data_IF_564705464934
#
_entry.id   IF_564705464934
#
_cell.length_a   1.000
_cell.length_b   1.000
_cell.length_c   1.000
_cell.angle_alpha   90.00
_cell.angle_beta   90.00
_cell.angle_gamma   90.00
#
_symmetry.space_group_name_H-M   'P 1'
#
loop_
_entity.id
_entity.type
_entity.pdbx_description
1 polymer ?
#
# COMPACT_ATOMS: atom_id res chain seq x y z
N UNK A 1 0.13 -21.39 32.26
CA UNK A 1 0.55 -20.85 30.81
C UNK A 1 0.02 -19.63 30.72
N UNK A 2 1.50 -18.15 30.97
CA UNK A 2 0.70 -16.85 30.60
C UNK A 2 -0.07 -16.47 29.70
N UNK A 3 -1.36 -16.26 29.36
CA UNK A 3 -1.67 -15.54 28.25
C UNK A 3 -0.81 -15.16 27.30
N UNK A 4 -0.03 -13.84 27.79
CA UNK A 4 1.04 -13.42 27.07
C UNK A 4 2.67 -14.18 26.38
N UNK A 5 2.38 -15.18 26.88
CA UNK A 5 3.34 -16.13 25.96
C UNK A 5 2.84 -17.22 24.82
N UNK A 6 1.59 -16.99 25.01
CA UNK A 6 0.66 -17.61 23.84
C UNK A 6 0.71 -16.43 22.67
N UNK A 7 0.46 -15.68 23.29
CA UNK A 7 -0.27 -14.20 22.06
C UNK A 7 1.66 -14.55 20.96
N UNK A 8 3.10 -14.08 22.10
CA UNK A 8 4.47 -14.32 21.40
C UNK A 8 4.69 -15.35 20.52
N UNK A 9 3.96 -16.53 20.97
CA UNK A 9 4.07 -17.58 20.10
C UNK A 9 3.47 -17.66 18.66
N UNK A 10 2.44 -17.46 19.26
CA UNK A 10 1.45 -17.23 17.52
C UNK A 10 1.71 -15.92 16.88
N UNK A 11 2.70 -14.85 17.29
CA UNK A 11 3.12 -13.96 16.45
C UNK A 11 4.52 -14.37 15.45
N UNK A 12 5.27 -15.67 15.88
CA UNK A 12 6.25 -16.21 15.33
C UNK A 12 6.14 -16.83 14.35
N UNK A 13 4.87 -17.78 14.61
CA UNK A 13 3.97 -18.70 13.66
C UNK A 13 3.56 -17.92 12.53
N UNK A 14 3.35 -16.85 12.60
CA UNK A 14 2.61 -15.67 11.63
C UNK A 14 3.57 -14.73 11.07
N UNK A 15 4.17 -14.46 11.48
CA UNK A 15 5.55 -13.37 10.84
C UNK A 15 6.48 -14.69 9.64
N UNK A 16 6.32 -15.59 9.63
CA UNK A 16 7.51 -16.43 8.70
C UNK A 16 6.45 -16.50 7.63
N UNK A 17 5.33 -16.65 7.70
CA UNK A 17 3.54 -16.50 6.71
C UNK A 17 3.79 -14.83 6.45
N UNK A 18 3.62 -14.39 7.12
CA UNK A 18 2.78 -12.93 7.09
C UNK A 18 3.71 -12.07 6.12
N UNK A 19 4.91 -12.24 6.17
CA UNK A 19 5.77 -11.36 4.87
C UNK A 19 5.36 -12.27 3.44
N UNK A 20 5.06 -13.40 3.42
CA UNK A 20 4.57 -13.93 1.92
C UNK A 20 3.44 -13.79 1.92
N UNK A 21 2.73 -13.72 2.84
CA UNK A 21 0.96 -13.57 3.03
C UNK A 21 1.04 -12.19 2.67
N UNK A 22 1.60 -11.30 3.00
CA UNK A 22 1.43 -9.34 2.76
C UNK A 22 1.02 -9.52 1.41
N UNK A 23 2.31 -10.10 0.52
CA UNK A 23 2.49 -9.76 -0.65
C UNK A 23 1.34 -10.21 -1.76
N UNK A 24 1.14 -11.74 -1.24
CA UNK A 24 -0.20 -12.54 -1.51
C UNK A 24 -1.55 -11.26 -1.28
N UNK A 25 -1.72 -10.95 0.40
CA UNK A 25 -3.00 -10.07 0.42
C UNK A 25 -3.10 -9.07 -0.63
N UNK A 26 -2.19 -8.33 -1.19
CA UNK A 26 -2.43 -7.38 -1.81
C UNK A 26 -3.18 -7.39 -3.24
N UNK A 27 -3.03 -8.22 -3.72
CA UNK A 27 -3.22 -8.90 -5.21
C UNK A 27 -5.09 -9.18 -5.00
N UNK A 28 -5.07 -10.02 -4.07
CA UNK A 28 -6.63 -10.38 -4.06
C UNK A 28 -7.91 -9.08 -3.90
N UNK A 29 -7.49 -8.41 -2.85
CA UNK A 29 -8.61 -7.30 -2.74
C UNK A 29 -8.51 -6.43 -3.52
N UNK A 30 -7.32 -6.45 -4.65
CA UNK A 30 -7.11 -5.92 -5.05
C UNK A 30 -8.27 -6.93 -6.62
N UNK A 31 -8.44 -7.63 -6.97
CA UNK A 31 -9.68 -7.88 -7.63
C UNK A 31 -10.66 -7.76 -7.36
N UNK A 32 -11.41 -7.35 -6.40
CA UNK A 32 -12.76 -7.20 -6.46
C UNK A 32 -13.75 -8.31 -5.90
N UNK A 33 -13.58 -9.02 -5.59
CA UNK A 33 -14.36 -10.51 -4.65
C UNK A 33 -14.46 -9.74 -3.60
N UNK A 34 -15.61 -9.54 -2.83
CA UNK A 34 -16.24 -9.37 -1.32
C UNK A 34 -16.22 -10.53 -1.08
N UNK A 35 -15.72 -11.25 -1.56
CA UNK A 35 -14.93 -13.08 -0.38
C UNK A 35 -13.72 -13.32 -1.07
N UNK A 36 -13.21 -13.30 0.40
CA UNK A 36 -11.84 -13.81 0.66
C UNK A 36 -11.65 -15.31 -0.38
N UNK A 37 -10.90 -15.31 -1.12
CA UNK A 37 -10.79 -16.96 -1.49
C UNK A 37 -10.13 -17.69 -0.73
N UNK A 38 -10.80 -19.18 -0.87
CA UNK A 38 -10.64 -19.99 0.60
C UNK A 38 -9.56 -20.99 0.05
N UNK A 39 -8.84 -20.76 -0.39
CA UNK A 39 -7.19 -21.24 -0.44
C UNK A 39 -6.42 -20.14 -0.98
N UNK A 40 -5.25 -20.81 0.08
CA UNK A 40 -3.62 -19.11 -0.25
C UNK A 40 -3.23 -19.86 -1.67
N UNK A 41 -3.21 -21.15 -1.74
CA UNK A 41 -2.46 -21.23 -3.27
C UNK A 41 -3.11 -20.84 -4.17
N UNK A 42 -4.44 -20.68 -4.69
CA UNK A 42 -4.99 -20.53 -5.83
C UNK A 42 -5.04 -19.14 -5.99
N UNK A 43 -4.48 -17.90 -5.35
CA UNK A 43 -4.31 -17.00 -5.07
C UNK A 43 -2.71 -16.14 -5.04
N UNK A 44 -1.86 -17.38 -4.72
CA UNK A 44 -0.57 -17.06 -5.28
C UNK A 44 -0.45 -17.35 -6.67
N UNK A 45 -0.89 -18.29 -7.24
CA UNK A 45 -1.25 -18.70 -8.91
C UNK A 45 -1.82 -17.64 -9.64
N UNK A 46 -2.97 -16.61 -8.91
CA UNK A 46 -3.32 -15.62 -9.75
C UNK A 46 -2.47 -14.15 -9.82
N UNK A 47 -1.64 -14.02 -8.60
CA UNK A 47 -0.70 -12.81 -8.49
C UNK A 47 0.21 -13.67 -9.73
N UNK A 48 1.17 -14.50 -9.77
CA UNK A 48 2.27 -14.75 -10.06
C UNK A 48 1.39 -14.95 -11.77
N UNK A 49 0.40 -14.91 -12.09
CA UNK A 49 -0.40 -15.22 -13.33
C UNK A 49 -0.46 -13.97 -13.80
N UNK A 50 -0.94 -12.86 -13.32
CA UNK A 50 -1.22 -11.42 -13.12
C UNK A 50 0.12 -10.88 -13.19
N UNK A 51 1.14 -10.36 -12.49
CA UNK A 51 2.55 -10.19 -12.10
C UNK A 51 3.36 -10.79 -13.03
N UNK A 52 3.63 -11.86 -13.16
CA UNK A 52 4.86 -12.85 -13.76
C UNK A 52 6.30 -12.89 -13.31
N UNK A 53 7.09 -12.14 -13.97
CA UNK A 53 8.44 -11.97 -14.08
C UNK A 53 8.44 -10.83 -13.13
N UNK A 54 7.67 -9.95 -12.81
CA UNK A 54 7.84 -8.86 -12.09
C UNK A 54 7.22 -9.16 -10.74
N UNK A 55 6.69 -10.56 -10.44
CA UNK A 55 6.43 -10.47 -9.09
C UNK A 55 7.86 -11.73 -8.35
N UNK A 56 7.51 -11.24 -7.00
CA UNK A 56 8.64 -12.44 -6.02
C UNK A 56 8.92 -13.48 -6.72
N UNK A 57 10.13 -14.24 -6.83
CA UNK A 57 10.20 -15.51 -6.88
C UNK A 57 10.81 -15.87 -5.38
N UNK A 58 10.10 -16.73 -5.18
CA UNK A 58 10.14 -17.42 -3.86
C UNK A 58 10.83 -18.03 -3.17
N UNK A 59 11.92 -18.50 -4.47
CA UNK A 59 13.48 -19.21 -4.11
C UNK A 59 13.94 -17.90 -3.50
N UNK A 60 13.86 -16.60 -3.12
CA UNK A 60 14.41 -15.50 -2.94
C UNK A 60 14.05 -15.74 -1.11
N UNK A 61 13.86 -16.35 -0.46
CA UNK A 61 13.64 -16.80 1.11
C UNK A 61 14.55 -15.57 1.91
N UNK A 62 13.72 -14.50 2.37
CA UNK A 62 14.74 -13.40 3.17
C UNK A 62 14.87 -14.61 4.42
N UNK A 63 16.90 -14.35 4.78
CA UNK A 63 17.43 -14.74 6.00
C UNK A 63 16.03 -14.37 7.11
N UNK A 64 15.83 -15.39 7.99
CA UNK A 64 14.60 -15.30 9.06
C UNK A 64 15.18 -14.67 10.44
N UNK A 65 16.22 -13.31 9.86
CA UNK A 65 16.68 -12.43 10.95
C UNK A 65 15.78 -11.39 10.69
N UNK A 66 15.67 -10.32 11.90
CA UNK A 66 15.17 -9.21 11.29
C UNK A 66 16.10 -8.22 10.54
N UNK A 67 17.40 -8.61 10.49
CA UNK A 67 18.01 -7.74 9.62
C UNK A 67 17.90 -7.96 8.05
N UNK A 68 17.54 -9.50 8.05
CA UNK A 68 17.59 -10.17 6.77
C UNK A 68 16.46 -9.68 6.13
N UNK A 69 15.12 -9.44 6.53
CA UNK A 69 13.69 -9.57 6.32
C UNK A 69 13.66 -8.14 5.99
N UNK A 70 14.48 -7.18 6.98
CA UNK A 70 14.48 -5.22 6.49
C UNK A 70 15.43 -5.35 5.06
N UNK A 71 16.04 -6.25 5.16
CA UNK A 71 16.92 -5.93 4.01
C UNK A 71 16.49 -6.45 2.43
N UNK A 72 15.44 -7.63 2.67
CA UNK A 72 15.14 -8.23 1.59
C UNK A 72 13.44 -7.06 1.72
N UNK A 73 13.17 -6.46 1.95
CA UNK A 73 12.10 -5.41 2.13
C UNK A 73 12.63 -4.55 1.28
N UNK A 74 13.74 -3.81 1.27
CA UNK A 74 14.47 -2.49 0.64
C UNK A 74 14.94 -3.34 -0.34
N UNK A 75 14.97 -4.00 -1.05
CA UNK A 75 15.69 -5.00 -1.93
C UNK A 75 14.68 -4.91 -2.76
N UNK A 76 13.27 -5.44 -2.45
CA UNK A 76 11.85 -5.65 -3.61
C UNK A 76 11.47 -4.26 -3.54
N UNK A 77 11.70 -3.40 -2.50
CA UNK A 77 11.33 -1.72 -2.91
C UNK A 77 11.97 -1.13 -3.97
N UNK A 78 12.86 -1.30 -4.15
CA UNK A 78 14.16 -1.21 -5.46
C UNK A 78 13.87 -1.64 -6.58
N UNK A 79 13.30 -3.12 -6.56
CA UNK A 79 12.84 -3.67 -7.71
C UNK A 79 11.47 -3.33 -8.13
N UNK A 80 10.61 -2.92 -7.48
CA UNK A 80 9.56 -2.50 -7.86
C UNK A 80 9.47 -1.03 -8.16
N UNK A 81 10.13 0.08 -7.47
CA UNK A 81 11.08 1.64 -8.20
C UNK A 81 11.26 1.02 -9.73
N UNK A 82 12.09 0.52 -9.91
CA UNK A 82 13.15 0.05 -11.18
C UNK A 82 11.76 -0.15 -11.91
N UNK A 83 10.70 -1.12 -11.35
CA UNK A 83 9.51 -1.41 -12.63
C UNK A 83 8.29 -0.32 -13.02
N UNK A 84 8.54 0.41 -11.46
CA UNK A 84 7.46 1.79 -11.89
C UNK A 84 7.68 2.43 -12.92
N UNK A 85 9.36 3.21 -13.04
CA UNK A 85 10.02 3.56 -13.62
C UNK A 85 10.29 3.36 -15.29
N UNK A 86 10.10 1.56 -15.62
CA UNK A 86 10.45 0.69 -17.06
C UNK A 86 8.53 1.52 -17.60
N UNK A 87 7.50 1.16 -16.33
CA UNK A 87 6.12 1.52 -16.91
C UNK A 87 5.80 2.45 -17.36
N UNK A 88 6.30 3.23 -16.65
CA UNK A 88 6.06 5.01 -16.57
C UNK A 88 6.60 4.93 -18.40
N UNK A 89 8.12 4.89 -18.40
CA UNK A 89 8.49 4.35 -19.50
C UNK A 89 7.93 3.68 -20.99
N UNK A 90 7.44 3.19 -20.83
CA UNK A 90 6.06 1.98 -21.56
C UNK A 90 5.17 2.91 -21.90
N UNK A 91 4.62 3.11 -21.16
CA UNK A 91 3.38 4.14 -21.22
C UNK A 91 3.84 5.52 -21.76
N UNK A 92 4.60 6.09 -21.78
CA UNK A 92 4.81 7.66 -22.06
C UNK A 92 5.38 7.22 -24.04
N UNK A 93 5.84 6.65 -24.04
CA UNK A 93 5.83 5.50 -25.38
C UNK A 93 5.34 5.10 -26.64
N UNK A 94 3.86 4.86 -25.75
CA UNK A 94 2.59 4.42 -26.62
C UNK A 94 1.80 5.77 -27.40
N UNK A 95 0.96 5.70 -28.64
CA UNK A 95 0.82 6.79 -29.36
C UNK A 95 -0.62 6.89 -28.58
N UNK A 96 -0.38 7.83 -27.85
CA UNK A 96 -1.87 8.43 -26.87
C UNK A 96 -1.99 9.68 -27.44
N UNK A 97 -3.17 10.16 -27.00
CA UNK A 97 -3.61 11.60 -27.24
C UNK A 97 -2.39 12.77 -26.53
N UNK A 98 -2.14 13.71 -27.00
CA UNK A 98 -1.19 14.36 -25.90
C UNK A 98 -2.15 14.87 -24.78
N UNK A 99 -3.28 15.37 -24.96
CA UNK A 99 -4.09 15.51 -23.69
C UNK A 99 -4.29 14.86 -22.87
N UNK A 100 -3.77 13.59 -22.84
CA UNK A 100 -4.09 12.25 -22.02
C UNK A 100 -2.45 11.86 -21.53
N UNK A 101 -1.56 12.12 -22.44
CA UNK A 101 -0.30 11.91 -21.64
C UNK A 101 0.01 13.25 -20.76
N UNK A 102 -0.53 14.36 -20.91
CA UNK A 102 -0.16 15.50 -19.93
C UNK A 102 -0.54 15.22 -18.77
N UNK A 103 -1.97 14.56 -18.77
CA UNK A 103 -3.40 14.35 -17.88
C UNK A 103 -2.32 13.11 -16.70
N UNK A 104 -1.76 12.28 -17.25
CA UNK A 104 -0.84 10.57 -16.76
C UNK A 104 0.21 11.49 -16.25
N UNK A 105 1.30 12.30 -16.68
CA UNK A 105 2.24 13.37 -16.29
C UNK A 105 1.66 13.91 -15.02
N UNK A 106 0.35 14.86 -15.07
CA UNK A 106 0.11 15.30 -13.71
C UNK A 106 -0.39 13.92 -12.33
N UNK A 107 -0.84 13.29 -13.06
CA UNK A 107 -1.24 12.15 -11.86
C UNK A 107 -0.20 11.37 -11.46
N UNK A 108 0.88 11.05 -12.37
CA UNK A 108 2.28 10.65 -12.01
C UNK A 108 2.77 11.88 -10.82
N UNK A 109 2.71 13.22 -11.31
CA UNK A 109 3.43 14.20 -10.13
C UNK A 109 2.66 14.33 -8.84
N UNK A 110 1.06 14.23 -9.03
CA UNK A 110 0.53 13.61 -7.35
C UNK A 110 0.60 12.79 -7.29
N UNK A 111 0.99 11.31 -7.43
CA UNK A 111 0.99 10.26 -7.27
C UNK A 111 2.61 10.58 -6.28
N UNK A 112 3.55 10.91 -6.80
CA UNK A 112 4.83 10.89 -6.23
C UNK A 112 5.24 12.23 -4.81
N UNK A 113 3.76 12.55 -4.98
CA UNK A 113 4.09 13.56 -3.61
C UNK A 113 3.14 13.14 -2.53
N UNK A 114 1.62 12.28 -2.74
CA UNK A 114 1.24 10.90 -2.29
C UNK A 114 2.02 10.15 -1.69
N UNK A 115 3.09 9.98 -2.26
CA UNK A 115 3.93 8.34 -1.83
C UNK A 115 4.66 9.32 -0.46
N UNK A 116 5.26 10.32 -1.09
CA UNK A 116 6.27 11.14 -0.21
C UNK A 116 5.40 11.33 1.36
N UNK A 117 4.23 11.76 0.89
CA UNK A 117 3.23 11.81 2.55
C UNK A 117 2.91 10.43 3.05
N UNK A 118 2.62 9.65 2.57
CA UNK A 118 1.94 8.13 2.91
C UNK A 118 3.12 8.01 3.73
N UNK A 119 4.81 8.09 2.71
CA UNK A 119 5.96 7.00 3.87
C UNK A 119 6.52 8.23 5.07
N UNK A 120 6.06 10.02 4.99
CA UNK A 120 6.04 9.57 6.15
C UNK A 120 5.03 9.83 7.51
N UNK A 121 3.93 9.60 7.15
CA UNK A 121 2.71 9.20 8.06
C UNK A 121 3.29 7.77 8.58
N UNK A 122 3.60 6.56 7.12
CA UNK A 122 4.07 5.31 8.00
C UNK A 122 4.91 5.17 9.49
N UNK A 123 6.21 6.36 9.03
CA UNK A 123 7.48 6.20 9.37
C UNK A 123 6.85 6.46 11.09
N UNK A 124 6.22 7.76 11.03
CA UNK A 124 5.69 8.61 12.22
C UNK A 124 4.41 7.70 13.28
N UNK A 125 3.67 6.78 12.11
CA UNK A 125 2.76 5.85 13.07
C UNK A 125 3.15 4.96 13.46
N UNK A 126 4.46 4.20 12.76
CA UNK A 126 5.22 2.92 13.81
C UNK A 126 6.16 3.64 14.55
N UNK A 127 6.72 4.56 14.51
CA UNK A 127 7.56 5.26 15.36
C UNK A 127 6.76 5.39 16.86
N UNK A 128 5.13 5.78 16.56
CA UNK A 128 4.21 5.50 18.13
C UNK A 128 4.20 4.36 18.07
N UNK A 129 3.31 3.90 17.60
CA UNK A 129 3.10 2.16 17.38
C UNK A 129 3.78 1.32 18.10
N UNK A 130 5.31 1.62 18.19
CA UNK A 130 6.21 0.97 18.26
C UNK A 130 7.32 2.10 19.48
N UNK A 131 6.76 2.37 19.91
CA UNK A 131 7.51 3.85 20.96
C UNK A 131 8.54 3.40 22.25
N UNK A 132 8.33 2.35 22.03
CA UNK A 132 9.44 1.51 23.07
C UNK A 132 10.68 0.44 22.01
N UNK A 133 10.77 1.03 20.93
CA UNK A 133 11.49 0.27 19.62
C UNK A 133 10.77 -1.16 19.48
N UNK A 134 11.81 -1.79 19.20
CA UNK A 134 11.80 -3.83 19.02
C UNK A 134 12.26 -3.78 17.51
N UNK A 135 12.42 -5.38 17.42
CA UNK A 135 12.75 -5.75 16.21
C UNK A 135 11.37 -5.55 15.33
N UNK A 136 10.29 -5.63 15.19
CA UNK A 136 8.98 -5.38 14.56
C UNK A 136 9.14 -3.94 13.52
N UNK A 137 9.02 -3.31 14.63
CA UNK A 137 9.44 -2.08 13.97
C UNK A 137 10.52 -1.42 12.93
N UNK A 138 11.65 -2.47 12.82
CA UNK A 138 12.31 -2.10 11.83
C UNK A 138 12.30 -2.74 10.56
N UNK A 139 11.63 -3.82 10.86
CA UNK A 139 10.69 -4.81 9.23
C UNK A 139 9.41 -4.18 9.04
N UNK A 140 8.86 -3.26 9.72
CA UNK A 140 7.65 -2.56 9.42
C UNK A 140 7.80 -1.43 8.61
N UNK A 141 8.99 -0.99 9.36
CA UNK A 141 9.53 0.72 8.60
C UNK A 141 9.86 0.51 7.48
N UNK A 142 10.70 -1.20 6.95
CA UNK A 142 11.33 -1.36 5.20
C UNK A 142 10.07 -2.09 4.67
N UNK A 143 8.73 -2.72 5.31
CA UNK A 143 7.88 -2.88 4.44
C UNK A 143 7.25 -1.69 3.98
N UNK A 144 6.68 -1.16 4.81
CA UNK A 144 5.65 0.07 4.65
C UNK A 144 5.68 0.50 3.10
N UNK A 145 6.93 1.19 2.75
CA UNK A 145 7.34 2.12 1.41
C UNK A 145 7.65 0.89 0.37
N UNK A 146 8.16 -0.60 0.49
CA UNK A 146 7.96 -1.63 -0.49
C UNK A 146 6.59 -2.19 -1.22
N UNK A 147 5.32 -2.00 -0.07
CA UNK A 147 3.86 -2.25 -0.32
C UNK A 147 3.56 -0.70 -1.06
N UNK A 148 4.07 0.24 -0.71
CA UNK A 148 3.28 1.69 -1.94
C UNK A 148 4.06 1.67 -3.14
N UNK A 149 5.13 1.06 -3.19
CA UNK A 149 5.56 0.70 -4.54
C UNK A 149 5.45 -0.24 -5.45
N UNK A 150 4.66 -1.58 -4.67
CA UNK A 150 4.42 -2.72 -5.48
C UNK A 150 2.87 -2.07 -5.78
N UNK A 151 1.61 -1.15 -5.12
CA UNK A 151 0.62 -0.84 -5.45
C UNK A 151 1.01 0.03 -6.58
N UNK A 152 1.77 1.39 -6.56
CA UNK A 152 2.16 1.82 -7.57
C UNK A 152 2.39 1.31 -9.17
N UNK A 153 3.29 0.20 -8.59
CA UNK A 153 3.93 -1.06 -9.84
C UNK A 153 2.44 -1.39 -10.81
N UNK A 154 1.84 -1.98 -9.76
CA UNK A 154 0.67 -2.81 -9.94
C UNK A 154 -0.45 -1.92 -11.05
N UNK A 155 -0.60 -0.48 -10.27
CA UNK A 155 -1.44 0.66 -11.06
C UNK A 155 -1.08 0.53 -12.70
N UNK A 156 0.29 0.83 -12.76
CA UNK A 156 0.47 1.29 -14.02
C UNK A 156 1.02 0.44 -15.05
N UNK A 157 1.52 -1.21 -14.49
CA UNK A 157 1.52 -2.47 -15.51
C UNK A 157 -0.34 -2.27 -16.16
N UNK A 158 -1.18 -2.48 -15.08
CA UNK A 158 -2.61 -2.39 -15.40
C UNK A 158 -2.70 -1.50 -16.65
N UNK A 159 -2.57 -0.31 -16.28
CA UNK A 159 -2.58 1.09 -16.93
C UNK A 159 -2.61 0.94 -18.47
N UNK A 160 -0.61 -0.08 -18.16
CA UNK A 160 -0.37 -0.11 -19.21
C UNK A 160 -0.96 -0.97 -20.85
N UNK A 161 -1.27 -2.28 -19.95
CA UNK A 161 -1.76 -3.12 -20.69
C UNK A 161 -3.22 -2.99 -21.36
N UNK A 162 -3.67 -1.69 -20.22
CA UNK A 162 -5.25 -1.38 -20.85
C UNK A 162 -4.92 -0.24 -21.90
N UNK A 163 -3.96 0.14 -22.00
CA UNK A 163 -3.82 1.45 -22.74
C UNK A 163 -2.86 0.18 -24.59
N UNK A 164 -1.99 -0.11 -24.26
CA UNK A 164 -2.03 -1.34 -24.92
C UNK A 164 -2.47 -2.10 -25.93
N UNK A 165 -4.14 -2.06 -25.50
CA UNK A 165 -5.41 -3.17 -26.19
C UNK A 165 -4.80 -4.57 -25.49
N UNK A 166 -4.47 -4.86 -24.47
CA UNK A 166 -4.00 -6.46 -24.04
C UNK A 166 -5.16 -6.69 -22.96
N UNK A 167 -6.01 -6.18 -22.34
CA UNK A 167 -7.32 -6.20 -20.96
C UNK A 167 -7.98 -6.43 -22.15
N UNK A 168 -9.13 -7.51 -22.05
CA UNK A 168 -10.65 -7.29 -22.47
C UNK A 168 -11.50 -6.50 -21.94
N UNK A 169 -12.53 -5.63 -22.28
CA UNK A 169 -13.01 -4.75 -21.86
C UNK A 169 -14.04 -5.31 -20.57
N UNK A 170 -13.96 -4.89 -19.63
CA UNK A 170 -14.63 -5.92 -18.31
C UNK A 170 -16.39 -5.16 -18.42
N UNK A 171 -17.25 -5.50 -18.45
CA UNK A 171 -18.62 -5.46 -18.40
C UNK A 171 -19.19 -5.23 -16.53
N UNK A 172 -17.97 -4.56 -15.88
CA UNK A 172 -18.34 -4.10 -15.18
C UNK A 172 -18.92 -2.84 -14.53
N UNK A 173 -20.01 -2.93 -13.87
CA UNK A 173 -20.62 -1.91 -13.65
C UNK A 173 -20.40 -0.54 -12.93
N UNK A 174 -19.65 0.59 -13.46
CA UNK A 174 -18.89 1.50 -12.92
C UNK A 174 -19.60 1.69 -11.74
N UNK A 175 -18.50 1.35 -10.91
CA UNK A 175 -18.48 0.99 -8.96
C UNK A 175 -17.94 3.19 -8.67
N UNK A 176 -18.56 3.63 -8.45
CA UNK A 176 -17.97 5.02 -7.77
C UNK A 176 -16.97 5.02 -6.90
N UNK A 177 -16.01 5.65 -7.16
CA UNK A 177 -14.57 5.51 -6.83
C UNK A 177 -14.80 5.76 -4.91
N UNK A 178 -14.78 5.45 -3.87
CA UNK A 178 -14.99 5.54 -2.66
C UNK A 178 -13.81 5.94 -1.84
N UNK A 179 -13.97 7.42 -1.43
CA UNK A 179 -12.20 7.24 -0.74
C UNK A 179 -12.49 7.09 0.61
N UNK A 180 -13.45 7.13 1.48
CA UNK A 180 -14.52 6.78 2.55
C UNK A 180 -13.49 5.91 3.25
N UNK A 181 -13.48 4.20 2.85
CA UNK A 181 -13.24 3.24 3.38
C UNK A 181 -11.40 3.93 3.75
N UNK A 182 -10.87 4.38 2.68
CA UNK A 182 -9.54 4.69 3.28
C UNK A 182 -9.26 5.62 4.53
N UNK A 183 -10.62 6.83 4.05
CA UNK A 183 -10.14 8.03 5.32
C UNK A 183 -11.00 7.30 7.27
N UNK A 184 -11.39 5.75 6.88
CA UNK A 184 -12.12 5.48 7.93
C UNK A 184 -10.55 4.95 8.61
N UNK A 185 -9.88 3.34 7.62
CA UNK A 185 -8.70 3.12 8.13
C UNK A 185 -7.59 4.29 8.63
N UNK A 186 -7.25 5.45 7.86
CA UNK A 186 -6.76 6.59 8.24
C UNK A 186 -7.27 7.00 9.81
N UNK A 187 -8.68 7.23 10.31
CA UNK A 187 -8.63 7.70 11.63
C UNK A 187 -8.12 6.70 12.25
N UNK A 188 -9.09 5.40 12.04
CA UNK A 188 -8.65 4.25 13.29
C UNK A 188 -7.17 3.79 13.40
N UNK A 189 -6.04 4.20 12.45
CA UNK A 189 -4.75 4.30 12.53
C UNK A 189 -4.42 5.45 13.67
N UNK A 190 -4.90 7.28 13.47
CA UNK A 190 -4.76 7.45 14.35
C UNK A 190 -4.93 7.64 16.02
N UNK A 191 -6.48 6.58 15.94
CA UNK A 191 -7.21 6.58 17.49
C UNK A 191 -6.00 5.41 18.00
N UNK A 192 -5.78 4.19 17.19
CA UNK A 192 -5.08 3.56 17.66
C UNK A 192 -3.39 4.08 19.14
N UNK A 193 -2.86 5.04 18.16
CA UNK A 193 -1.88 5.71 18.63
C UNK A 193 -1.89 7.00 19.28
N UNK A 194 -3.23 6.97 20.30
CA UNK A 194 -3.39 8.34 20.51
C UNK A 194 -3.26 8.18 22.19
N UNK A 195 -2.51 9.08 22.67
CA UNK A 195 -1.72 9.09 23.95
C UNK A 195 -2.92 8.50 25.03
N UNK A 196 -4.14 8.51 24.83
CA UNK A 196 -5.15 8.48 25.80
C UNK A 196 -5.04 6.53 25.69
N UNK A 197 -5.33 6.22 24.49
CA UNK A 197 -5.49 4.89 24.58
C UNK A 197 -3.79 3.54 24.34
N UNK A 198 -2.96 4.82 24.75
CA UNK A 198 -1.49 4.12 24.89
C UNK A 198 -0.98 3.73 26.39
N UNK A 199 -0.27 3.04 26.86
CA UNK A 199 0.30 2.54 27.93
C UNK A 199 0.55 4.50 28.72
N UNK A 200 0.54 5.05 29.47
CA UNK A 200 1.58 6.44 29.92
C UNK A 200 2.69 5.78 30.65
N UNK A 201 2.71 4.88 31.45
CA UNK A 201 4.21 4.37 32.61
C UNK A 201 5.06 4.03 31.31
N UNK A 202 4.64 2.77 30.45
CA UNK A 202 5.61 2.60 29.49
C UNK A 202 6.01 4.01 28.73
N UNK A 203 5.00 4.84 28.34
CA UNK A 203 6.00 6.13 27.84
C UNK A 203 6.77 6.93 28.64
N UNK A 204 6.37 7.38 30.19
CA UNK A 204 6.98 8.03 30.93
C UNK A 204 8.58 7.14 30.81
N UNK A 205 8.81 5.42 31.14
CA UNK A 205 10.01 4.91 30.78
C UNK A 205 10.45 5.18 29.72
N UNK A 206 10.28 5.25 28.57
CA UNK A 206 11.28 5.43 27.05
C UNK A 206 11.22 6.83 26.53
N UNK A 207 10.29 7.92 27.39
CA UNK A 207 10.71 9.26 27.16
C UNK A 207 9.56 10.14 27.94
N UNK A 208 8.80 11.10 27.07
CA UNK A 208 7.86 12.15 28.43
C UNK A 208 6.54 12.19 27.52
N UNK A 209 5.15 12.65 28.15
CA UNK A 209 4.10 12.68 27.45
C UNK A 209 4.43 13.99 26.90
N UNK A 210 4.77 14.65 26.84
CA UNK A 210 4.75 16.14 26.01
C UNK A 210 5.71 15.62 24.43
N UNK A 211 6.40 15.04 24.91
CA UNK A 211 7.06 14.21 23.27
C UNK A 211 6.59 13.46 23.04
N UNK A 212 5.48 12.59 23.31
CA UNK A 212 4.46 11.97 22.77
C UNK A 212 3.32 12.46 21.82
N UNK A 213 3.08 13.44 22.65
CA UNK A 213 2.18 13.92 22.36
C UNK A 213 2.51 14.93 20.83
N UNK A 214 3.62 15.60 21.07
CA UNK A 214 4.35 16.71 19.87
C UNK A 214 4.45 15.59 18.89
N UNK A 215 4.74 14.35 18.93
CA UNK A 215 5.12 13.26 17.40
C UNK A 215 3.77 12.57 17.07
N UNK A 216 2.71 12.92 17.90
CA UNK A 216 1.30 12.75 17.48
C UNK A 216 0.64 13.89 16.75
N UNK A 217 0.81 14.97 17.23
CA UNK A 217 0.31 15.81 16.78
C UNK A 217 0.85 16.36 15.34
N UNK A 218 2.17 16.02 15.07
CA UNK A 218 2.85 15.82 13.75
C UNK A 218 2.36 14.22 12.67
N UNK A 219 1.42 13.43 13.19
CA UNK A 219 1.38 12.29 12.33
C UNK A 219 -0.18 12.92 12.16
N UNK A 220 -0.92 13.48 13.07
CA UNK A 220 -2.33 14.24 12.49
C UNK A 220 -1.86 15.24 11.33
N UNK A 221 -0.98 15.96 11.45
CA UNK A 221 -0.43 16.63 10.05
C UNK A 221 -0.20 15.74 9.01
N UNK A 222 0.35 14.99 9.04
CA UNK A 222 0.78 13.69 7.22
C UNK A 222 -0.63 13.46 7.31
N UNK A 223 -1.63 12.87 8.34
CA UNK A 223 -2.74 12.25 8.18
C UNK A 223 -3.76 13.48 7.02
N UNK A 224 -3.98 14.53 7.62
CA UNK A 224 -4.66 15.80 6.84
C UNK A 224 -3.53 15.61 5.39
N UNK A 225 -2.43 15.92 5.40
CA UNK A 225 -1.91 16.25 3.98
C UNK A 225 -2.11 14.67 3.12
N UNK A 226 -2.07 14.01 3.72
CA UNK A 226 -2.18 12.36 2.67
C UNK A 226 -3.56 12.47 2.23
N UNK A 227 -4.22 12.60 3.20
CA UNK A 227 -5.82 12.27 2.80
C UNK A 227 -6.16 14.08 1.45
N UNK A 228 -5.48 14.93 1.55
CA UNK A 228 -5.51 15.77 0.64
C UNK A 228 -4.94 15.29 -0.31
N UNK A 229 -4.02 14.89 -0.71
CA UNK A 229 -3.00 14.24 -1.46
C UNK A 229 -3.66 13.01 -2.23
N UNK A 230 -4.37 12.29 -1.68
CA UNK A 230 -5.22 11.19 -2.10
C UNK A 230 -6.04 11.54 -3.17
N UNK A 231 -6.69 12.83 -2.26
CA UNK A 231 -8.38 13.04 -3.19
C UNK A 231 -7.48 13.84 -4.41
N UNK A 232 -6.65 14.63 -4.39
CA UNK A 232 -6.08 15.17 -5.91
C UNK A 232 -5.64 13.88 -7.14
N UNK A 233 -5.07 12.93 -6.62
CA UNK A 233 -4.38 11.97 -7.35
C UNK A 233 -5.33 11.38 -7.63
N UNK A 234 -6.69 11.29 -7.10
CA UNK A 234 -8.09 10.65 -7.70
C UNK A 234 -8.53 11.05 -8.50
N UNK A 235 -8.22 12.58 -8.21
CA UNK A 235 -9.07 13.71 -9.49
C UNK A 235 -8.46 14.03 -10.48
N UNK A 236 -6.97 13.56 -10.36
CA UNK A 236 -6.43 13.31 -11.76
C UNK A 236 -6.64 12.44 -12.48
N UNK A 237 -6.82 10.96 -11.59
CA UNK A 237 -7.33 9.85 -12.57
C UNK A 237 -8.45 9.98 -13.41
N UNK A 238 -9.32 10.75 -12.57
CA UNK A 238 -11.04 11.08 -13.15
C UNK A 238 -10.66 11.91 -14.32
N UNK A 239 -9.91 12.71 -14.38
CA UNK A 239 -10.09 13.54 -15.32
C UNK A 239 -9.28 13.09 -16.65
N UNK A 240 -8.28 12.03 -16.23
CA UNK A 240 -7.42 10.85 -17.47
C UNK A 240 -8.66 10.10 -17.83
N UNK A 241 -9.20 9.52 -17.10
CA UNK A 241 -10.78 8.82 -17.48
C UNK A 241 -11.50 9.37 -18.15
N UNK A 242 -11.90 10.36 -18.08
CA UNK A 242 -13.14 11.22 -18.65
C UNK A 242 -12.41 11.49 -20.51
N UNK A 243 -11.17 11.45 -20.60
CA UNK A 243 -10.50 11.39 -22.40
C UNK A 243 -10.67 10.25 -22.76
N UNK A 244 -10.64 8.54 -22.34
CA UNK A 244 -11.03 7.75 -22.79
C UNK A 244 -12.36 6.85 -23.23
N UNK A 245 -12.24 6.13 -24.26
CA UNK A 245 -13.80 5.77 -24.72
C UNK A 245 -14.53 4.84 -23.77
N UNK A 246 -15.73 4.57 -23.72
CA UNK A 246 -16.37 3.66 -22.97
C UNK A 246 -16.09 3.01 -22.32
N UNK A 247 -15.15 1.77 -23.59
CA UNK A 247 -14.45 0.37 -23.22
C UNK A 247 -13.60 0.71 -22.83
N UNK A 248 -12.97 1.44 -22.44
CA UNK A 248 -11.52 1.58 -21.38
C UNK A 248 -12.05 2.55 -20.07
N UNK A 249 -13.01 3.04 -19.69
CA UNK A 249 -13.18 4.08 -18.83
C UNK A 249 -13.66 3.09 -17.79
N UNK A 250 -14.27 2.09 -17.73
CA UNK A 250 -14.45 1.11 -16.74
C UNK A 250 -13.44 0.69 -15.93
N UNK A 251 -12.12 -0.48 -16.61
CA UNK A 251 -11.20 -0.83 -16.07
C UNK A 251 -10.10 0.12 -16.10
N UNK A 252 -10.02 1.55 -16.38
CA UNK A 252 -9.34 2.58 -16.08
C UNK A 252 -9.69 2.83 -14.33
N UNK A 253 -11.15 3.26 -14.49
CA UNK A 253 -12.00 3.47 -12.81
C UNK A 253 -11.35 2.15 -12.24
N UNK A 254 -11.63 1.05 -12.42
CA UNK A 254 -11.39 -0.33 -11.78
C UNK A 254 -9.74 -0.26 -10.62
N UNK A 255 -8.70 0.14 -11.94
CA UNK A 255 -7.51 -0.18 -11.55
C UNK A 255 -7.31 1.33 -9.99
N UNK A 256 -8.09 2.66 -10.47
CA UNK A 256 -8.42 3.76 -9.52
C UNK A 256 -8.55 2.95 -8.23
N UNK A 257 -9.89 2.62 -8.39
CA UNK A 257 -10.48 2.02 -7.03
C UNK A 257 -9.53 0.77 -6.52
N UNK A 258 -8.91 0.47 -6.87
CA UNK A 258 -8.10 -0.54 -7.05
C UNK A 258 -6.36 -0.35 -5.76
N UNK A 259 -6.03 0.67 -6.32
CA UNK A 259 -5.06 1.24 -5.57
C UNK A 259 -5.98 2.16 -4.34
N UNK A 260 -7.15 2.66 -4.45
CA UNK A 260 -7.64 3.03 -3.12
C UNK A 260 -7.73 2.31 -1.60
N UNK A 261 -8.63 0.84 -2.80
CA UNK A 261 -8.63 -0.46 -1.63
C UNK A 261 -7.41 -0.89 -1.44
N UNK A 262 -6.40 -1.04 -1.61
CA UNK A 262 -5.15 -1.64 -1.41
C UNK A 262 -4.07 0.08 -0.20
N UNK A 263 -4.45 0.95 -0.70
CA UNK A 263 -4.13 1.63 0.18
C UNK A 263 -4.54 1.86 1.91
N UNK A 264 -5.86 1.23 1.78
CA UNK A 264 -6.59 1.49 2.87
C UNK A 264 -6.40 0.11 3.63
N UNK A 265 -6.20 -0.85 2.94
CA UNK A 265 -5.68 -2.11 3.44
C UNK A 265 -4.41 -2.20 3.84
N UNK A 266 -3.19 -1.41 2.96
CA UNK A 266 -2.09 -1.28 3.64
C UNK A 266 -1.95 -0.51 4.90
N UNK A 267 -3.25 0.31 5.27
CA UNK A 267 -3.20 0.66 6.63
C UNK A 267 -4.11 0.17 7.72
N UNK A 268 -4.66 -0.52 7.50
CA UNK A 268 -5.44 -1.66 7.95
C UNK A 268 -4.18 -2.50 8.78
N UNK A 269 -3.49 -3.30 7.72
CA UNK A 269 -2.57 -4.13 7.78
C UNK A 269 -1.52 -3.49 9.00
N UNK A 270 -0.84 -2.33 8.34
CA UNK A 270 -0.21 -1.44 9.72
C UNK A 270 -0.63 -1.30 11.53
N UNK A 271 -1.98 -1.14 11.59
CA UNK A 271 -2.70 -1.45 12.49
C UNK A 271 -2.76 -2.85 13.21
N UNK A 272 -2.94 -4.15 12.78
CA UNK A 272 -2.95 -5.07 13.25
C UNK A 272 -2.20 -6.04 13.55
N UNK A 273 -0.68 -5.22 13.29
CA UNK A 273 0.92 -5.74 13.74
C UNK A 273 0.66 -5.45 15.29
#
# INVERSE_FOLDING_TARGET
MNKKAIIVIALFFFIGNAVAVRHVGYGAQVCGANTMPSDEDDYQKEIIAKFGDLYFDSSENPEETTSGMAMWCTQQEKRYKNNVAAYSAKLGSLPLLPTLKDCLKQETDCWNKLQASLNKFDAMYLRLYYYTGGTMRIICQADAPMNIAFIRMSCLKDDYDLFANKQKPTSLMMKVIDTSVWSKELQEALATVKYETQDKELIKSYGSASEYKQLYCQLEKYAVDTKTLLARWVAQRRNAEQLLSDSQQGNFRNHTLMVVNALAYHLYNNRML
#
